data_IF_666293181869
#
_entry.id   IF_666293181869
#
_cell.length_a   1.000
_cell.length_b   1.000
_cell.length_c   1.000
_cell.angle_alpha   90.00
_cell.angle_beta   90.00
_cell.angle_gamma   90.00
#
_symmetry.space_group_name_H-M   'P 1'
#
loop_
_entity.id
_entity.type
_entity.pdbx_description
1 polymer ?
#
# COMPACT_ATOMS: atom_id res chain seq x y z
N UNK A 1 -26.95 -23.34 -25.91
CA UNK A 1 -27.70 -21.53 -25.70
C UNK A 1 -26.70 -21.46 -24.64
N UNK A 2 -25.71 -20.59 -24.15
CA UNK A 2 -25.36 -20.25 -22.93
C UNK A 2 -25.87 -18.87 -22.66
N UNK A 3 -27.22 -19.51 -21.73
CA UNK A 3 -28.21 -17.79 -20.97
C UNK A 3 -26.61 -17.39 -20.04
N UNK A 4 -26.19 -16.18 -20.68
CA UNK A 4 -25.66 -15.34 -19.94
C UNK A 4 -26.11 -14.67 -18.77
N UNK A 5 -24.91 -14.68 -17.84
CA UNK A 5 -25.35 -14.14 -15.86
C UNK A 5 -25.20 -13.20 -16.15
N UNK A 6 -26.87 -12.70 -15.34
CA UNK A 6 -27.60 -11.61 -15.16
C UNK A 6 -26.78 -10.46 -14.43
N UNK A 7 -26.22 -9.68 -15.05
CA UNK A 7 -25.46 -8.13 -14.56
C UNK A 7 -26.52 -7.90 -13.17
N UNK A 8 -25.98 -8.18 -11.97
CA UNK A 8 -26.53 -7.98 -11.15
C UNK A 8 -25.90 -7.11 -10.00
N UNK A 9 -26.60 -5.63 -9.28
CA UNK A 9 -26.07 -4.70 -8.69
C UNK A 9 -26.35 -4.27 -7.33
N UNK A 10 -25.14 -4.79 -6.60
CA UNK A 10 -26.09 -4.87 -5.20
C UNK A 10 -24.56 -5.17 -4.05
N UNK A 11 -24.73 -4.32 -2.89
CA UNK A 11 -23.45 -4.46 -1.81
C UNK A 11 -23.62 -5.65 -1.26
N UNK A 12 -23.95 -6.26 -1.74
CA UNK A 12 -24.54 -8.04 -0.86
C UNK A 12 -24.54 -9.27 -1.53
N UNK A 13 -24.97 -9.01 -2.80
CA UNK A 13 -24.81 -10.46 -4.20
C UNK A 13 -23.16 -11.00 -4.09
N UNK A 14 -22.28 -10.16 -3.81
CA UNK A 14 -21.19 -10.45 -4.13
C UNK A 14 -20.38 -11.72 -3.10
N UNK A 15 -21.28 -11.05 -1.53
CA UNK A 15 -20.87 -12.18 -0.55
C UNK A 15 -21.97 -12.44 -0.18
N UNK A 16 -22.65 -13.63 -1.32
CA UNK A 16 -23.22 -15.08 -1.28
C UNK A 16 -22.92 -15.55 -2.50
N UNK A 17 -22.29 -14.92 -3.65
CA UNK A 17 -21.41 -16.03 -4.19
C UNK A 17 -20.50 -16.90 -3.37
N UNK A 18 -20.60 -18.21 -4.02
CA UNK A 18 -19.35 -18.81 -3.12
C UNK A 18 -17.71 -18.68 -3.51
N UNK A 19 -17.44 -18.90 -2.55
CA UNK A 19 -16.10 -18.57 -1.96
C UNK A 19 -15.49 -19.51 -3.09
N UNK A 20 -13.81 -18.83 -3.46
CA UNK A 20 -12.78 -19.34 -4.49
C UNK A 20 -12.61 -20.59 -3.16
N UNK A 21 -11.74 -22.28 -3.92
CA UNK A 21 -11.06 -23.00 -3.29
C UNK A 21 -10.01 -22.92 -2.78
N UNK A 22 -9.96 -22.02 -2.12
CA UNK A 22 -8.62 -22.12 -1.50
C UNK A 22 -8.05 -23.00 -0.23
N UNK A 23 -7.38 -23.49 -0.74
CA UNK A 23 -6.77 -24.49 0.70
C UNK A 23 -6.12 -24.06 1.78
N UNK A 24 -6.11 -24.01 2.71
CA UNK A 24 -5.68 -23.33 3.91
C UNK A 24 -4.18 -23.36 3.80
N UNK A 25 -3.10 -23.80 3.95
CA UNK A 25 -2.30 -24.03 3.00
C UNK A 25 -1.57 -23.53 1.64
N UNK A 26 -2.48 -22.78 0.66
CA UNK A 26 -2.51 -22.24 -0.04
C UNK A 26 -2.56 -20.48 -0.07
N UNK A 27 -3.26 -20.05 1.35
CA UNK A 27 -3.23 -18.90 2.04
C UNK A 27 -2.60 -18.86 3.04
N UNK A 28 -2.17 -19.74 3.24
CA UNK A 28 -0.82 -19.12 4.79
C UNK A 28 0.32 -19.16 3.19
N UNK A 29 0.72 -19.93 2.44
CA UNK A 29 2.06 -19.83 1.81
C UNK A 29 1.99 -18.00 1.38
N UNK A 30 0.57 -17.72 0.23
CA UNK A 30 0.54 -16.09 0.07
C UNK A 30 0.67 -15.53 1.46
N UNK A 31 -0.01 -15.43 2.45
CA UNK A 31 -0.13 -14.92 3.85
C UNK A 31 1.62 -14.47 3.81
N UNK A 32 2.61 -15.56 4.33
CA UNK A 32 4.09 -15.13 4.29
C UNK A 32 4.57 -14.55 2.98
N UNK A 33 3.79 -15.11 2.12
CA UNK A 33 4.55 -14.17 0.92
C UNK A 33 4.51 -12.69 0.91
N UNK A 34 3.10 -12.71 0.90
CA UNK A 34 2.86 -11.18 1.13
C UNK A 34 3.52 -9.77 2.03
N UNK A 35 3.11 -10.58 3.16
CA UNK A 35 3.45 -10.05 4.43
C UNK A 35 4.86 -10.09 4.58
N UNK A 36 5.95 -11.05 4.63
CA UNK A 36 6.68 -11.27 5.01
C UNK A 36 7.99 -10.75 3.20
N UNK A 37 7.66 -10.51 2.75
CA UNK A 37 8.78 -10.51 1.19
C UNK A 37 7.83 -9.32 0.46
N UNK A 38 6.73 -9.46 0.36
CA UNK A 38 6.21 -8.05 -1.24
C UNK A 38 6.39 -7.04 -0.30
N UNK A 39 5.52 -6.76 0.78
CA UNK A 39 5.12 -5.39 1.49
C UNK A 39 6.50 -5.14 1.83
N UNK A 40 7.59 -5.85 2.86
CA UNK A 40 8.53 -5.46 3.18
C UNK A 40 9.82 -4.93 1.92
N UNK A 41 9.83 -5.86 1.01
CA UNK A 41 11.16 -5.59 0.55
C UNK A 41 10.81 -4.42 -0.72
N UNK A 42 9.50 -4.22 -1.03
CA UNK A 42 8.66 -3.04 -1.82
C UNK A 42 8.79 -1.93 -0.97
N UNK A 43 8.71 -1.81 0.61
CA UNK A 43 8.98 -0.77 1.34
C UNK A 43 9.96 0.09 1.69
N UNK A 44 11.24 -1.27 1.90
CA UNK A 44 12.24 -0.78 2.15
C UNK A 44 12.67 -0.21 0.61
N UNK A 45 12.55 -0.68 -0.37
CA UNK A 45 12.98 -0.34 -1.83
C UNK A 45 12.38 1.13 -1.64
N UNK A 46 11.42 1.36 -1.58
CA UNK A 46 10.27 2.67 -2.40
C UNK A 46 10.54 3.98 -0.73
N UNK A 47 10.07 3.13 0.16
CA UNK A 47 10.08 4.21 1.53
C UNK A 47 11.30 4.34 2.39
N UNK A 48 12.13 3.29 2.44
CA UNK A 48 13.11 3.32 3.21
C UNK A 48 14.67 4.08 2.37
N UNK A 49 14.58 3.67 1.28
CA UNK A 49 15.32 3.87 -0.04
C UNK A 49 15.41 5.28 -0.86
N UNK A 50 14.46 5.01 -1.77
CA UNK A 50 14.19 5.80 -3.02
C UNK A 50 13.41 7.13 -2.48
N UNK A 51 12.25 7.02 -1.75
CA UNK A 51 12.22 8.43 -0.96
C UNK A 51 12.93 9.46 0.00
N UNK A 52 13.47 8.58 0.70
CA UNK A 52 14.56 9.53 1.57
C UNK A 52 15.48 9.87 0.67
N UNK A 53 16.07 9.23 -0.41
CA UNK A 53 17.30 9.62 -1.32
C UNK A 53 16.46 10.57 -2.19
N UNK A 54 15.60 10.45 -2.55
CA UNK A 54 14.82 11.89 -3.40
C UNK A 54 14.73 13.02 -3.02
N UNK A 55 14.06 13.10 -1.37
CA UNK A 55 14.33 13.80 -0.57
C UNK A 55 15.16 14.56 -0.27
N UNK A 56 16.65 14.08 0.20
CA UNK A 56 18.22 14.29 0.26
C UNK A 56 18.88 14.82 -0.84
N UNK A 57 18.14 15.21 -2.05
CA UNK A 57 18.66 15.73 -3.32
C UNK A 57 18.31 16.85 -3.99
N UNK A 58 16.72 16.73 -3.67
CA UNK A 58 15.97 18.15 -3.88
C UNK A 58 16.26 19.15 -2.94
N UNK A 59 17.58 20.35 -3.45
CA UNK A 59 17.92 21.07 -3.01
C UNK A 59 16.34 22.51 -3.42
N UNK A 60 15.79 22.51 -3.94
CA UNK A 60 14.74 23.34 -4.06
C UNK A 60 13.40 23.45 -3.19
N UNK A 61 12.59 24.28 -2.98
CA UNK A 61 11.55 24.60 -2.30
C UNK A 61 11.68 24.43 -0.79
N UNK A 62 10.38 24.17 0.08
CA UNK A 62 10.28 24.16 1.30
C UNK A 62 10.72 22.73 1.87
N UNK A 63 10.88 22.44 3.06
CA UNK A 63 11.14 21.03 3.54
C UNK A 63 9.89 20.07 3.42
N UNK A 64 9.17 20.65 3.18
CA UNK A 64 7.56 20.21 2.90
C UNK A 64 7.50 19.48 1.78
N UNK A 65 7.86 20.50 0.86
CA UNK A 65 7.87 20.32 -0.61
C UNK A 65 9.07 19.10 -1.65
N UNK A 66 9.88 19.10 -1.06
CA UNK A 66 11.04 18.29 -0.53
C UNK A 66 10.22 17.08 -0.55
N UNK A 67 9.76 17.24 0.33
CA UNK A 67 8.86 15.73 0.89
C UNK A 67 8.20 14.95 -0.05
N UNK A 68 7.06 15.74 -0.51
CA UNK A 68 6.09 15.59 -1.87
C UNK A 68 7.24 15.51 -3.02
N UNK A 69 7.52 16.19 -3.33
CA UNK A 69 8.22 15.44 -4.50
C UNK A 69 9.31 13.77 -4.50
N UNK A 70 9.83 13.63 -3.24
CA UNK A 70 10.47 12.87 -2.89
C UNK A 70 8.69 11.34 -2.68
N UNK A 71 7.86 11.54 -2.14
CA UNK A 71 6.92 10.84 -2.31
C UNK A 71 6.54 10.72 -3.58
N UNK A 72 6.03 11.93 -4.69
CA UNK A 72 5.66 11.38 -5.93
C UNK A 72 6.69 11.07 -6.81
N UNK A 73 7.71 10.95 -6.86
CA UNK A 73 8.65 10.12 -7.53
C UNK A 73 8.96 8.91 -6.89
N UNK A 74 9.03 8.49 -5.51
CA UNK A 74 8.97 7.06 -5.83
C UNK A 74 7.55 6.41 -6.14
N UNK A 75 6.43 7.14 -5.55
CA UNK A 75 5.07 6.68 -6.56
C UNK A 75 4.87 6.34 -7.64
N UNK A 76 5.35 6.85 -8.57
CA UNK A 76 5.41 6.64 -10.09
C UNK A 76 6.44 5.67 -10.32
N UNK A 77 7.84 5.58 -9.94
CA UNK A 77 8.61 4.78 -9.91
C UNK A 77 7.95 3.88 -9.80
N UNK A 78 7.47 3.31 -8.62
CA UNK A 78 6.57 2.21 -7.82
C UNK A 78 6.00 1.63 -9.46
N UNK A 79 4.98 2.60 -9.44
CA UNK A 79 4.02 2.28 -10.18
C UNK A 79 4.82 1.64 -11.75
N UNK A 80 5.50 2.50 -12.59
CA UNK A 80 5.95 2.07 -14.14
C UNK A 80 7.16 0.65 -13.79
N UNK A 81 7.50 0.61 -12.68
CA UNK A 81 7.90 -0.91 -12.36
C UNK A 81 7.40 -2.29 -12.48
N UNK A 82 5.87 -1.94 -12.60
CA UNK A 82 4.99 -3.27 -12.59
C UNK A 82 4.36 -3.13 -13.89
N UNK A 83 4.80 -2.62 -14.81
CA UNK A 83 4.24 -2.38 -15.99
C UNK A 83 4.68 -3.71 -16.99
N UNK A 84 5.96 -4.37 -17.09
CA UNK A 84 6.42 -5.52 -17.13
C UNK A 84 5.49 -6.74 -16.97
N UNK A 85 5.50 -6.51 -15.32
CA UNK A 85 4.28 -7.64 -14.76
C UNK A 85 3.31 -7.73 -15.40
N UNK A 86 2.24 -6.67 -15.73
CA UNK A 86 1.05 -6.41 -15.95
C UNK A 86 0.97 -7.04 -18.24
N UNK A 87 1.58 -6.25 -18.51
CA UNK A 87 2.08 -6.40 -19.48
C UNK A 87 2.55 -8.11 -20.65
N UNK A 88 3.54 -8.79 -19.54
CA UNK A 88 3.93 -9.76 -19.92
C UNK A 88 3.28 -10.87 -19.55
N UNK A 89 3.67 -10.99 -18.25
CA UNK A 89 2.90 -11.92 -17.10
C UNK A 89 1.46 -11.82 -17.42
N UNK A 90 0.51 -10.63 -17.09
CA UNK A 90 -0.88 -10.88 -17.18
C UNK A 90 -1.84 -10.56 -18.86
N UNK A 91 -0.45 -10.66 -19.57
CA UNK A 91 -1.35 -10.08 -21.04
C UNK A 91 -2.59 -8.96 -20.95
N UNK A 92 -2.39 -8.14 -20.21
CA UNK A 92 -3.84 -6.98 -20.28
C UNK A 92 -3.79 -6.46 -21.15
N UNK A 93 -4.54 -5.41 -21.48
CA UNK A 93 -4.48 -4.72 -22.58
C UNK A 93 -4.12 -3.19 -21.86
N UNK A 94 -3.50 -2.21 -23.14
CA UNK A 94 -3.46 -1.27 -22.79
C UNK A 94 -4.19 -0.10 -21.43
N UNK A 95 -5.49 -0.48 -21.68
CA UNK A 95 -6.21 0.59 -21.57
C UNK A 95 -6.47 0.20 -19.57
N UNK A 96 -6.50 -1.39 -20.04
CA UNK A 96 -6.58 -1.98 -18.21
C UNK A 96 -5.20 -1.30 -17.32
N UNK A 97 -4.19 -1.73 -17.88
CA UNK A 97 -2.57 -1.21 -17.36
C UNK A 97 -2.49 -0.12 -17.10
N UNK A 98 -3.27 1.22 -17.84
CA UNK A 98 -2.95 2.52 -17.33
C UNK A 98 -4.16 2.57 -16.11
N UNK A 99 -5.18 2.37 -16.17
CA UNK A 99 -6.22 2.25 -14.99
C UNK A 99 -5.67 1.69 -13.69
N UNK A 100 -4.62 0.85 -13.84
CA UNK A 100 -3.35 0.00 -12.85
C UNK A 100 -2.77 0.52 -12.58
N UNK A 101 -1.90 1.49 -13.13
CA UNK A 101 -0.91 2.23 -12.88
C UNK A 101 -1.39 3.55 -12.20
N UNK A 102 -2.52 3.93 -12.58
CA UNK A 102 -3.03 5.33 -11.69
C UNK A 102 -3.38 5.35 -10.11
N UNK A 103 -4.00 3.43 -10.05
CA UNK A 103 -4.26 2.56 -8.74
C UNK A 103 -3.02 2.82 -8.06
N UNK A 104 -2.11 2.39 -8.67
CA UNK A 104 -0.72 1.66 -8.28
C UNK A 104 -0.03 3.07 -7.46
N UNK A 105 0.05 4.22 -8.36
CA UNK A 105 0.52 5.37 -7.88
C UNK A 105 -0.10 5.82 -6.62
N UNK A 106 -1.46 5.33 -7.05
CA UNK A 106 -2.10 6.20 -5.94
C UNK A 106 -2.17 5.63 -4.55
N UNK A 107 -1.80 4.39 -4.52
CA UNK A 107 -1.37 4.02 -3.25
C UNK A 107 -0.18 3.94 -2.87
N UNK A 108 0.74 4.00 -4.09
CA UNK A 108 2.30 4.82 -3.83
C UNK A 108 2.22 5.77 -2.58
N UNK A 109 1.44 6.86 -3.00
CA UNK A 109 1.52 8.10 -2.39
C UNK A 109 0.64 8.00 -0.72
N UNK A 110 -0.42 7.17 -0.83
CA UNK A 110 -0.79 6.92 0.29
C UNK A 110 -0.07 6.47 1.11
N UNK A 111 1.08 5.17 0.64
CA UNK A 111 2.01 4.87 2.33
C UNK A 111 3.41 5.68 1.77
N UNK A 112 3.71 6.42 0.77
CA UNK A 112 4.61 7.37 0.89
C UNK A 112 4.33 8.55 2.04
N UNK A 113 3.46 8.76 2.14
CA UNK A 113 2.17 10.04 2.68
C UNK A 113 2.00 9.29 4.22
N UNK A 114 2.07 7.69 4.57
CA UNK A 114 1.90 7.59 5.90
C UNK A 114 3.21 7.36 6.65
N UNK A 115 4.85 7.07 5.66
CA UNK A 115 5.67 6.90 6.14
C UNK A 115 6.29 8.55 6.55
N UNK A 116 6.10 9.46 5.62
CA UNK A 116 6.28 10.79 6.03
C UNK A 116 5.89 11.23 7.21
N UNK A 117 4.60 10.90 7.68
CA UNK A 117 3.81 11.41 9.12
C UNK A 117 4.04 10.45 10.21
N UNK A 118 4.47 9.20 9.80
CA UNK A 118 4.71 8.24 11.00
C UNK A 118 5.97 7.92 11.34
N UNK A 119 6.84 8.12 10.09
CA UNK A 119 8.49 7.49 10.14
C UNK A 119 8.60 6.13 10.67
N UNK A 120 7.80 5.68 10.77
CA UNK A 120 7.93 4.21 10.72
C UNK A 120 7.52 3.13 9.11
N UNK A 121 8.75 2.39 9.12
CA UNK A 121 8.85 1.84 8.18
C UNK A 121 7.93 0.61 8.28
N UNK A 122 8.28 -0.23 8.92
CA UNK A 122 7.42 -1.61 9.69
C UNK A 122 6.35 -1.31 10.02
N UNK A 123 5.79 -0.33 10.44
CA UNK A 123 4.03 0.24 9.96
C UNK A 123 3.52 -0.52 8.20
N UNK A 124 4.37 0.99 7.77
CA UNK A 124 3.64 0.74 6.60
C UNK A 124 3.79 -0.83 6.02
N UNK A 125 5.41 -1.46 5.98
CA UNK A 125 5.21 -3.02 5.56
C UNK A 125 4.29 -3.38 5.73
N UNK A 126 4.02 -3.56 6.90
CA UNK A 126 2.63 -4.33 7.57
C UNK A 126 1.35 -4.07 7.05
N UNK A 127 1.20 -2.63 6.69
CA UNK A 127 -0.21 -2.28 6.14
C UNK A 127 -0.74 -2.64 4.51
N UNK A 128 0.73 -2.55 3.85
CA UNK A 128 1.23 -2.94 2.40
C UNK A 128 0.56 -4.59 1.94
N UNK A 129 1.37 -5.20 3.13
CA UNK A 129 1.21 -6.72 3.20
C UNK A 129 -0.41 -7.04 3.38
N UNK A 130 -1.13 -6.36 4.42
CA UNK A 130 -2.43 -6.61 4.56
C UNK A 130 -3.25 -5.99 3.33
N UNK A 131 -2.90 -5.12 2.73
CA UNK A 131 -3.29 -4.49 1.25
C UNK A 131 -3.45 -5.46 0.01
N UNK A 132 -2.45 -6.56 0.33
CA UNK A 132 -2.26 -7.44 -1.29
C UNK A 132 -2.65 -8.63 -0.37
N UNK A 133 -3.01 -8.93 0.89
CA UNK A 133 -3.53 -10.54 1.23
C UNK A 133 -4.47 -9.49 2.37
N UNK A 134 -5.94 -9.32 2.51
CA UNK A 134 -6.54 -9.42 3.76
C UNK A 134 -7.14 -10.57 4.46
N UNK A 135 -6.74 -10.68 6.12
CA UNK A 135 -6.64 -12.06 6.70
C UNK A 135 -7.70 -11.96 7.09
N UNK A 136 -8.83 -10.98 7.00
CA UNK A 136 -10.00 -10.97 7.90
C UNK A 136 -11.43 -11.10 6.85
N UNK A 137 -11.28 -10.53 5.17
CA UNK A 137 -11.96 -10.48 4.31
C UNK A 137 -11.61 -11.24 3.38
N UNK A 138 -11.60 -12.50 3.13
CA UNK A 138 -11.22 -12.80 2.01
C UNK A 138 -12.29 -12.87 0.64
N UNK A 139 -12.37 -12.23 0.04
CA UNK A 139 -13.06 -12.52 -1.43
C UNK A 139 -12.02 -11.48 -2.51
N UNK A 140 -11.36 -12.22 -3.32
CA UNK A 140 -10.57 -11.22 -4.64
C UNK A 140 -11.34 -11.00 -5.63
N UNK A 141 -12.63 -10.39 -5.84
CA UNK A 141 -13.53 -10.20 -7.07
C UNK A 141 -12.87 -8.96 -7.63
N UNK A 142 -13.48 -8.87 -9.26
CA UNK A 142 -13.16 -8.70 -10.17
C UNK A 142 -13.68 -7.15 -10.62
N UNK A 143 -14.48 -7.03 -9.95
CA UNK A 143 -15.39 -5.80 -9.62
C UNK A 143 -15.99 -4.48 -8.57
N UNK A 144 -15.53 -5.07 -7.49
CA UNK A 144 -15.90 -4.23 -6.14
C UNK A 144 -15.86 -4.06 -5.12
N UNK A 145 -14.40 -5.29 -4.56
CA UNK A 145 -14.05 -5.52 -3.31
C UNK A 145 -12.41 -5.30 -2.98
N UNK A 146 -12.16 -4.30 -1.80
CA UNK A 146 -13.49 -3.54 -1.01
C UNK A 146 -13.40 -2.15 -1.35
N UNK A 147 -14.29 -1.49 -0.95
CA UNK A 147 -14.07 -0.10 -1.23
C UNK A 147 -12.66 0.96 -0.66
N UNK A 148 -12.24 1.02 -1.49
CA UNK A 148 -10.86 1.83 -1.73
C UNK A 148 -10.98 2.75 -0.13
N UNK A 149 -12.36 3.39 -0.72
CA UNK A 149 -12.23 4.30 0.90
C UNK A 149 -12.51 3.80 2.00
N UNK A 150 -13.03 2.59 2.29
CA UNK A 150 -13.13 1.95 3.86
C UNK A 150 -11.67 1.52 4.06
N UNK A 151 -10.34 0.86 3.30
CA UNK A 151 -9.50 0.86 3.41
C UNK A 151 -8.53 2.35 3.61
N UNK A 152 -8.54 2.65 3.00
CA UNK A 152 -8.41 4.39 3.08
C UNK A 152 -9.06 5.06 4.76
N UNK A 153 -10.01 4.55 4.94
CA UNK A 153 -10.34 5.02 6.43
C UNK A 153 -9.48 4.60 7.20
N UNK A 154 -9.91 3.37 7.05
CA UNK A 154 -8.72 2.56 8.49
C UNK A 154 -7.59 2.96 7.86
N UNK A 155 -6.94 2.56 7.26
CA UNK A 155 -5.09 2.95 7.35
C UNK A 155 -4.70 4.75 7.93
N UNK A 156 -5.64 4.92 7.31
CA UNK A 156 -5.86 6.83 7.76
C UNK A 156 -6.30 6.86 9.09
N UNK A 157 -7.20 6.29 10.12
CA UNK A 157 -7.92 5.97 11.15
C UNK A 157 -6.27 5.44 12.05
N UNK A 158 -5.67 4.06 11.50
CA UNK A 158 -4.14 3.57 11.85
C UNK A 158 -2.96 4.51 12.02
N UNK A 159 -2.72 5.22 11.05
CA UNK A 159 -1.75 6.10 10.72
C UNK A 159 -2.35 7.30 12.53
N UNK A 160 -3.33 7.80 12.31
CA UNK A 160 -3.39 8.72 13.46
C UNK A 160 -3.72 7.99 14.71
N UNK A 161 -4.01 7.19 14.85
CA UNK A 161 -3.99 6.37 15.96
C UNK A 161 -2.37 6.28 16.54
N UNK A 162 -1.74 6.10 16.23
CA UNK A 162 -0.01 5.42 15.79
C UNK A 162 0.67 6.84 15.96
N UNK A 163 0.26 7.74 15.15
CA UNK A 163 0.64 9.23 15.60
C UNK A 163 0.52 9.75 17.27
N UNK A 164 -1.09 9.22 17.66
CA UNK A 164 -1.11 9.89 19.03
C UNK A 164 -0.59 8.99 19.89
N UNK A 165 -0.63 7.74 19.86
CA UNK A 165 0.19 6.77 20.73
C UNK A 165 1.58 7.36 20.51
N UNK A 166 2.39 6.78 19.61
CA UNK A 166 3.58 7.94 19.38
C UNK A 166 4.04 9.38 20.20
N UNK A 167 3.08 10.30 19.72
CA UNK A 167 2.82 11.29 20.49
C UNK A 167 3.04 11.40 22.38
N UNK A 168 2.83 10.61 22.81
CA UNK A 168 2.42 9.98 23.94
C UNK A 168 3.92 9.24 24.60
N UNK A 169 4.75 8.67 23.58
CA UNK A 169 6.01 8.36 24.59
C UNK A 169 7.53 9.34 24.03
N UNK A 170 6.65 10.04 25.12
CA UNK A 170 8.05 10.90 25.28
C UNK A 170 8.96 10.27 26.22
N UNK A 171 9.48 9.22 25.76
CA UNK A 171 11.00 8.94 26.18
C UNK A 171 11.48 10.04 26.93
N UNK A 172 12.53 10.38 27.96
CA UNK A 172 13.57 11.51 27.91
C UNK A 172 14.79 11.18 27.40
N UNK A 173 14.98 11.91 26.33
CA UNK A 173 16.22 11.85 25.55
C UNK A 173 17.07 12.78 26.35
N UNK A 174 17.99 11.46 27.44
CA UNK A 174 18.88 12.18 28.11
C UNK A 174 19.62 13.15 27.67
N UNK A 175 19.47 14.64 27.69
CA UNK A 175 19.99 15.67 27.74
C UNK A 175 21.65 15.03 27.56
N UNK A 176 22.17 15.10 25.95
CA UNK A 176 24.01 15.24 26.27
C UNK A 176 24.23 16.43 26.98
N UNK A 177 25.02 15.83 27.87
CA UNK A 177 25.31 17.13 28.65
C UNK A 177 26.71 17.03 28.33
N UNK A 178 26.55 18.39 27.57
CA UNK A 178 27.79 19.00 27.01
C UNK A 178 28.71 19.31 28.18
N UNK A 179 29.72 18.54 28.61
CA UNK A 179 30.44 19.49 29.53
C UNK A 179 32.07 20.32 28.63
N UNK A 180 31.07 21.44 29.29
CA UNK A 180 32.31 22.61 28.41
C UNK A 180 34.22 22.77 28.82
#
# INVERSE_FOLDING_TARGET
MAAGTPISVGLMEYYLTAPFDYSVTGVAIAAVAMYVFTGPVEELAFRGYLQNKVVSQVTVGSPTTQTIIGILSAAVCFALLHIPAYLIIREQNIGAILGTLVLLAATGILFGGMYAATRNLYLVMFLHGIGNLWPLVIDPGTALWPNWGVILVLYLFLAVCYRWWAADLTLPIPKLQVTN
#
